data_IF_423260643868
#
_entry.id   IF_423260643868
#
_cell.length_a   1.000
_cell.length_b   1.000
_cell.length_c   1.000
_cell.angle_alpha   90.00
_cell.angle_beta   90.00
_cell.angle_gamma   90.00
#
_symmetry.space_group_name_H-M   'P 1'
#
loop_
_entity.id
_entity.type
_entity.pdbx_description
1 polymer ?
#
# COMPACT_ATOMS: atom_id res chain seq x y z
N UNK A 1 -36.92 59.69 -8.22
CA UNK A 1 -36.52 59.38 -9.73
C UNK A 1 -35.13 58.86 -10.24
N UNK A 2 -35.32 57.83 -10.57
CA UNK A 2 -34.07 56.78 -11.41
C UNK A 2 -33.14 56.67 -11.05
N UNK A 3 -32.52 55.30 -11.01
CA UNK A 3 -31.92 54.11 -10.81
C UNK A 3 -30.21 54.45 -11.66
N UNK A 4 -29.46 54.13 -11.15
CA UNK A 4 -27.97 52.89 -11.60
C UNK A 4 -26.93 52.95 -10.55
N UNK A 5 -25.78 52.27 -10.90
CA UNK A 5 -26.12 50.84 -11.49
C UNK A 5 -24.99 50.11 -11.08
N UNK A 6 -24.58 48.96 -11.08
CA UNK A 6 -24.05 47.74 -10.31
C UNK A 6 -22.33 48.28 -10.37
N UNK A 7 -21.91 47.32 -9.71
CA UNK A 7 -20.42 46.95 -10.09
C UNK A 7 -19.44 46.45 -8.43
N UNK A 8 -19.82 45.18 -8.25
CA UNK A 8 -19.07 44.44 -7.01
C UNK A 8 -17.73 43.65 -7.95
N UNK A 9 -17.30 44.22 -7.93
CA UNK A 9 -15.89 43.45 -8.84
C UNK A 9 -15.27 42.49 -7.29
N UNK A 10 -15.58 41.58 -7.37
CA UNK A 10 -15.20 40.43 -6.70
C UNK A 10 -14.06 40.21 -7.09
N UNK A 11 -12.92 40.73 -6.17
CA UNK A 11 -11.50 40.24 -6.03
C UNK A 11 -11.61 38.46 -5.66
N UNK A 12 -11.89 37.73 -6.20
CA UNK A 12 -11.27 35.93 -6.11
C UNK A 12 -9.57 36.20 -5.59
N UNK A 13 -9.50 36.14 -4.71
CA UNK A 13 -7.26 36.00 -4.33
C UNK A 13 -7.96 34.30 -4.91
N UNK A 14 -7.17 33.52 -5.91
CA UNK A 14 -6.96 32.34 -5.72
C UNK A 14 -6.57 31.73 -4.32
N UNK A 15 -6.67 30.39 -4.19
CA UNK A 15 -6.37 29.73 -2.70
C UNK A 15 -5.68 28.42 -3.46
N UNK A 16 -4.22 29.28 -3.55
CA UNK A 16 -3.01 27.97 -3.98
C UNK A 16 -3.53 26.56 -3.52
N UNK A 17 -3.72 25.42 -3.91
CA UNK A 17 -3.97 24.08 -3.00
C UNK A 17 -2.81 24.00 -2.56
N UNK A 18 -2.93 23.47 -1.04
CA UNK A 18 -2.20 22.89 0.23
C UNK A 18 -1.79 21.25 -1.03
N UNK A 19 -0.34 21.70 -1.69
CA UNK A 19 0.27 20.56 -1.98
C UNK A 19 0.70 20.06 -0.80
N UNK A 20 0.32 18.73 0.11
CA UNK A 20 0.38 18.02 1.05
C UNK A 20 1.53 17.78 0.68
N UNK A 21 2.99 17.94 1.21
CA UNK A 21 4.23 17.37 0.77
C UNK A 21 4.03 15.75 1.45
N UNK A 22 4.60 14.86 0.60
CA UNK A 22 4.59 13.61 0.40
C UNK A 22 5.73 13.26 1.25
N UNK A 23 5.18 12.64 2.80
CA UNK A 23 6.22 12.10 3.65
C UNK A 23 5.83 10.31 3.61
N UNK A 24 7.66 10.19 3.52
CA UNK A 24 7.61 9.01 3.38
C UNK A 24 8.61 8.41 3.80
N UNK A 25 8.78 6.87 4.15
CA UNK A 25 9.93 6.25 5.01
C UNK A 25 10.72 5.39 4.08
N UNK A 26 12.50 5.80 4.12
CA UNK A 26 13.10 4.81 2.96
C UNK A 26 13.53 3.64 4.10
N UNK A 27 13.62 2.23 3.25
CA UNK A 27 13.81 1.38 4.02
C UNK A 27 15.32 1.14 4.36
N UNK A 28 15.85 0.95 5.63
CA UNK A 28 17.35 1.76 6.13
C UNK A 28 17.95 -0.30 5.92
N UNK A 29 17.69 -1.56 4.87
CA UNK A 29 18.16 -2.29 4.96
C UNK A 29 19.23 -2.22 3.92
N UNK A 30 20.38 -2.34 4.04
CA UNK A 30 21.31 -2.31 2.75
C UNK A 30 20.91 -3.05 1.20
N UNK A 31 20.79 -2.44 0.36
CA UNK A 31 20.48 -2.74 -0.70
C UNK A 31 18.85 -2.77 -0.93
N UNK A 32 18.34 -2.32 -0.27
CA UNK A 32 16.60 -2.52 -0.23
C UNK A 32 16.36 -0.97 -0.32
N UNK A 33 16.35 -0.81 -1.49
CA UNK A 33 16.41 1.02 -2.23
C UNK A 33 14.92 1.08 -2.10
N UNK A 34 13.63 0.59 -1.38
CA UNK A 34 12.66 0.73 -1.26
C UNK A 34 12.23 1.92 -0.23
N UNK A 35 11.40 2.53 -0.53
CA UNK A 35 10.51 4.40 -0.31
C UNK A 35 9.22 3.98 -0.44
N UNK A 36 8.65 4.08 0.76
CA UNK A 36 7.02 3.42 1.33
C UNK A 36 6.78 4.89 1.37
N UNK A 37 5.77 5.09 0.82
CA UNK A 37 4.86 6.58 1.34
C UNK A 37 3.47 6.27 2.19
N UNK A 38 3.43 6.92 3.51
CA UNK A 38 2.37 6.71 4.76
C UNK A 38 3.06 5.15 5.18
N UNK A 39 2.33 5.82 6.77
CA UNK A 39 3.90 5.34 7.99
C UNK A 39 3.62 3.70 7.81
N UNK A 40 2.34 2.88 8.52
CA UNK A 40 2.34 1.44 9.42
C UNK A 40 2.03 0.31 8.32
N UNK A 41 1.26 0.67 7.94
CA UNK A 41 0.70 -0.48 7.47
C UNK A 41 1.17 -1.35 5.73
N UNK A 42 1.69 0.04 5.08
CA UNK A 42 2.16 -0.09 3.90
C UNK A 42 3.57 -0.55 3.91
N UNK A 43 4.23 0.08 5.01
CA UNK A 43 5.77 -0.13 4.97
C UNK A 43 6.19 -1.59 5.81
N UNK A 44 4.91 -2.14 6.86
CA UNK A 44 5.11 -3.23 6.96
C UNK A 44 4.70 -4.57 6.10
N UNK A 45 3.66 -4.27 4.69
CA UNK A 45 3.51 -4.90 3.53
C UNK A 45 4.79 -5.15 3.07
N UNK A 46 5.25 -3.84 2.93
CA UNK A 46 6.95 -3.88 2.15
C UNK A 46 7.77 -5.24 3.01
N UNK A 47 8.13 -4.90 4.11
CA UNK A 47 8.42 -5.67 4.90
C UNK A 47 8.63 -7.00 4.95
N UNK A 48 7.27 -7.45 5.40
CA UNK A 48 7.49 -9.12 5.36
C UNK A 48 7.21 -9.42 3.38
N UNK A 49 7.19 -8.81 2.39
CA UNK A 49 7.57 -9.20 1.29
C UNK A 49 9.03 -9.21 0.87
N UNK A 50 9.66 -9.00 1.34
CA UNK A 50 11.39 -8.69 1.23
C UNK A 50 12.13 -8.93 2.01
N UNK A 51 11.93 -9.06 3.40
CA UNK A 51 12.62 -8.90 4.57
C UNK A 51 12.21 -10.21 5.48
N UNK A 52 11.49 -11.09 5.03
CA UNK A 52 11.02 -12.29 5.38
C UNK A 52 11.66 -13.15 4.75
N UNK A 53 11.83 -14.38 5.12
CA UNK A 53 12.53 -15.59 4.64
C UNK A 53 11.10 -16.08 3.97
N UNK A 54 9.62 -16.38 4.42
CA UNK A 54 8.87 -17.11 3.81
C UNK A 54 7.66 -16.05 3.40
N UNK A 55 7.19 -16.19 2.53
CA UNK A 55 5.78 -14.58 2.31
C UNK A 55 4.57 -15.98 2.16
N UNK A 56 3.73 -15.60 2.76
CA UNK A 56 2.35 -15.95 2.62
C UNK A 56 1.60 -16.02 0.70
N UNK A 57 1.29 -16.85 0.23
CA UNK A 57 0.77 -16.81 -0.84
C UNK A 57 -0.85 -17.40 -0.87
N UNK A 58 -1.81 -16.47 -1.59
CA UNK A 58 -3.08 -17.13 -1.33
C UNK A 58 -3.48 -17.77 -2.87
N UNK A 59 -3.84 -18.66 -2.64
CA UNK A 59 -4.52 -19.81 -4.31
C UNK A 59 -5.78 -19.51 -4.43
N UNK A 60 -6.10 -19.16 -5.52
CA UNK A 60 -7.41 -18.87 -6.18
C UNK A 60 -7.91 -20.49 -6.19
N UNK A 61 -9.54 -21.09 -5.84
CA UNK A 61 -9.74 -22.46 -5.35
C UNK A 61 -9.90 -23.05 -7.09
N UNK A 62 -10.74 -22.32 -7.85
CA UNK A 62 -10.99 -22.45 -8.82
C UNK A 62 -10.13 -22.89 -10.27
N UNK A 63 -8.95 -21.59 -10.33
CA UNK A 63 -7.81 -21.77 -11.07
C UNK A 63 -6.46 -21.74 -10.57
N UNK A 64 -6.04 -22.16 -9.37
CA UNK A 64 -4.69 -22.11 -8.54
C UNK A 64 -4.31 -21.10 -8.63
N UNK A 65 -4.36 -20.50 -9.56
CA UNK A 65 -3.61 -18.94 -9.61
C UNK A 65 -3.31 -18.22 -8.01
N UNK A 66 -1.56 -17.55 -7.98
CA UNK A 66 -1.24 -17.63 -6.53
C UNK A 66 -0.93 -15.95 -6.84
N UNK A 67 -1.84 -15.21 -5.62
CA UNK A 67 -1.64 -14.32 -5.46
C UNK A 67 -0.93 -13.82 -3.51
N UNK A 68 -0.13 -12.69 -4.25
CA UNK A 68 0.78 -12.21 -2.48
C UNK A 68 -0.60 -11.72 -1.55
N UNK A 69 -1.31 -11.56 -1.80
CA UNK A 69 -2.35 -10.59 -0.83
C UNK A 69 -3.99 -11.31 -1.00
N UNK A 70 -5.06 -11.52 -0.19
CA UNK A 70 -6.01 -11.35 0.09
C UNK A 70 -6.92 -10.62 -0.45
N UNK A 71 -6.67 -9.27 -1.05
CA UNK A 71 -7.69 -8.32 -1.46
C UNK A 71 -7.20 -8.54 -3.27
N UNK A 72 -5.91 -9.26 -3.30
CA UNK A 72 -5.75 -9.28 -4.85
C UNK A 72 -6.60 -10.36 -5.52
N UNK A 73 -6.28 -11.91 -4.61
CA UNK A 73 -7.17 -12.86 -5.01
C UNK A 73 -8.75 -12.45 -4.66
N UNK A 74 -9.17 -11.57 -4.12
CA UNK A 74 -10.35 -11.47 -3.96
C UNK A 74 -10.94 -10.29 -5.31
N UNK A 75 -10.20 -9.60 -5.57
CA UNK A 75 -10.81 -9.21 -6.87
C UNK A 75 -9.99 -10.02 -8.08
N UNK A 76 -9.41 -11.08 -8.36
CA UNK A 76 -9.06 -12.01 -8.98
C UNK A 76 -10.53 -12.77 -9.14
N UNK A 77 -11.10 -13.51 -8.06
CA UNK A 77 -12.27 -14.26 -7.94
C UNK A 77 -13.22 -13.61 -8.51
N UNK A 78 -13.82 -12.00 -8.65
CA UNK A 78 -14.87 -11.62 -9.37
C UNK A 78 -15.11 -11.78 -10.90
N UNK A 79 -13.70 -12.14 -11.31
CA UNK A 79 -13.51 -12.54 -13.05
C UNK A 79 -14.20 -13.73 -13.06
N UNK A 80 -14.12 -14.87 -12.20
CA UNK A 80 -14.89 -15.93 -12.13
C UNK A 80 -16.66 -15.95 -12.23
N UNK A 81 -16.87 -16.11 -13.26
CA UNK A 81 -18.86 -16.30 -13.18
C UNK A 81 -19.08 -16.28 -11.91
N UNK A 82 -19.91 -15.77 -10.92
CA UNK A 82 -20.39 -15.91 -9.86
C UNK A 82 -19.79 -16.49 -8.58
N UNK A 83 -17.88 -16.23 -8.60
CA UNK A 83 -17.37 -16.73 -7.34
C UNK A 83 -17.28 -15.32 -6.01
N UNK A 84 -18.06 -15.90 -4.96
CA UNK A 84 -17.76 -14.90 -3.96
C UNK A 84 -16.70 -16.03 -3.24
N UNK A 85 -15.62 -14.91 -3.02
CA UNK A 85 -14.63 -16.08 -2.12
C UNK A 85 -15.36 -15.30 -0.64
N UNK A 86 -15.65 -16.31 0.37
CA UNK A 86 -14.88 -16.14 2.00
C UNK A 86 -13.79 -16.34 2.05
N UNK A 87 -12.69 -14.90 2.74
CA UNK A 87 -11.13 -14.99 2.88
C UNK A 87 -10.93 -16.13 3.85
N UNK A 88 -11.83 -16.72 4.83
CA UNK A 88 -11.78 -17.37 6.18
C UNK A 88 -11.06 -19.03 5.33
N UNK A 89 -12.05 -19.12 4.20
CA UNK A 89 -11.63 -20.65 3.75
C UNK A 89 -10.33 -20.43 2.37
N UNK A 90 -10.23 -19.44 2.46
CA UNK A 90 -8.81 -19.41 1.24
C UNK A 90 -7.98 -20.02 2.00
N UNK A 91 -7.01 -21.08 1.02
CA UNK A 91 -5.69 -21.89 1.17
C UNK A 91 -4.53 -20.80 0.97
N UNK A 92 -3.71 -20.78 2.58
CA UNK A 92 -2.81 -19.79 2.49
C UNK A 92 -1.60 -20.61 3.12
N UNK A 93 -0.52 -20.66 2.00
CA UNK A 93 1.15 -21.32 1.75
C UNK A 93 1.91 -20.24 2.72
N UNK A 94 2.89 -21.01 3.24
CA UNK A 94 4.06 -19.73 3.37
C UNK A 94 5.42 -20.23 2.51
N UNK A 95 5.45 -19.95 1.65
CA UNK A 95 6.67 -20.18 0.46
C UNK A 95 7.78 -19.51 0.30
N UNK A 96 9.01 -19.92 0.14
CA UNK A 96 10.17 -19.45 0.28
C UNK A 96 10.05 -17.98 -0.67
N UNK A 97 10.69 -17.02 -0.01
CA UNK A 97 10.62 -15.80 -0.77
C UNK A 97 12.05 -15.20 -1.52
N UNK A 98 11.93 -15.51 -2.79
CA UNK A 98 12.51 -15.45 -3.85
C UNK A 98 12.78 -14.11 -3.69
N UNK A 99 12.70 -12.50 -3.22
CA UNK A 99 13.08 -11.70 -3.36
C UNK A 99 13.32 -11.27 -2.00
N UNK A 100 13.68 -12.36 -0.87
CA UNK A 100 14.88 -11.79 0.34
C UNK A 100 15.89 -11.41 0.26
N UNK A 101 15.85 -10.33 1.28
CA UNK A 101 17.10 -9.49 1.19
C UNK A 101 17.07 -9.54 3.14
N UNK A 102 18.12 -9.88 3.47
CA UNK A 102 18.39 -10.33 4.97
C UNK A 102 18.51 -9.01 5.76
N UNK A 103 17.85 -8.56 6.65
CA UNK A 103 17.59 -7.42 7.55
C UNK A 103 18.51 -7.65 8.06
N UNK A 104 19.12 -8.48 8.80
CA UNK A 104 19.92 -8.10 9.70
C UNK A 104 20.94 -7.60 10.15
N UNK A 105 21.03 -6.41 10.96
CA UNK A 105 20.92 -6.67 12.33
C UNK A 105 19.05 -5.65 12.59
N UNK A 106 19.10 -5.29 11.45
CA UNK A 106 17.57 -4.36 11.50
C UNK A 106 16.41 -5.67 11.59
N UNK A 107 15.63 -5.03 12.58
CA UNK A 107 13.84 -5.42 12.72
C UNK A 107 12.95 -4.73 12.15
N UNK A 108 11.54 -5.42 12.04
CA UNK A 108 10.34 -4.37 11.57
C UNK A 108 10.49 -3.20 12.31
N UNK A 109 10.28 -3.31 14.20
CA UNK A 109 10.08 -2.58 14.81
C UNK A 109 11.25 -1.13 14.65
N UNK A 110 12.62 -1.37 15.13
CA UNK A 110 13.78 -0.60 14.70
C UNK A 110 13.70 0.21 13.13
N UNK A 111 13.30 -0.39 12.28
CA UNK A 111 13.13 0.02 11.28
C UNK A 111 12.00 1.35 10.79
N UNK A 112 11.10 1.15 11.54
CA UNK A 112 9.72 1.67 11.51
C UNK A 112 10.02 2.85 12.36
N UNK A 113 10.93 2.98 13.22
CA UNK A 113 11.61 4.03 14.27
C UNK A 113 12.47 5.21 13.56
N UNK A 114 13.08 4.43 12.66
CA UNK A 114 14.08 5.15 12.01
C UNK A 114 14.20 6.55 11.58
N UNK A 115 12.54 7.29 12.53
CA UNK A 115 12.26 8.66 11.72
C UNK A 115 11.40 9.45 12.62
N UNK A 116 11.64 9.17 13.90
CA UNK A 116 11.08 10.17 15.14
C UNK A 116 12.10 10.86 15.30
#
# INVERSE_FOLDING_TARGET
>A
MYTTEESWTQHNVDNPGRKRAVTGITCPVPGCNAFVIGHYAKYRRHWLAKHERFVSKYFCPQCRAAYKRKDDLRTHVTKHAGLILDLDDVECQFLENKEFLDPDPITLETAMDYKT
#
